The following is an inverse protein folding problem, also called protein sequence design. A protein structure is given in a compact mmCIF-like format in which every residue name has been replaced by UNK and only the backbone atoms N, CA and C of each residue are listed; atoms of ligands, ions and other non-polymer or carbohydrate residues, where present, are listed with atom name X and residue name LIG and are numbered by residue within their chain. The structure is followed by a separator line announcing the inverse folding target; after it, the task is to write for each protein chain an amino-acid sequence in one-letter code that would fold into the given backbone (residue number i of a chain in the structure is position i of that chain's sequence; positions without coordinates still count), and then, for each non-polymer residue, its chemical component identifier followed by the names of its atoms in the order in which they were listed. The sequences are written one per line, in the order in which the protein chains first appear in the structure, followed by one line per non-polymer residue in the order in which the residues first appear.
data_IF_451068853348
#
_entry.id   IF_451068853348
#
_cell.length_a   1.000
_cell.length_b   1.000
_cell.length_c   1.000
_cell.angle_alpha   90.00
_cell.angle_beta   90.00
_cell.angle_gamma   90.00
#
_symmetry.space_group_name_H-M   'P 1'
#
loop_
_entity.id
_entity.type
_entity.pdbx_description
1 polymer ?
#
# COMPACT_ATOMS: atom_id res chain seq x y z
N UNK A 1 5.45 15.11 -6.76
CA UNK A 1 5.85 13.60 -6.17
C UNK A 1 6.13 12.23 -7.44
N UNK A 2 6.96 12.27 -8.62
CA UNK A 2 6.48 11.35 -9.78
C UNK A 2 5.30 11.42 -10.57
N UNK A 3 4.74 12.40 -10.42
CA UNK A 3 3.42 12.73 -10.91
C UNK A 3 3.15 13.62 -12.49
N UNK A 4 2.86 12.80 -13.23
CA UNK A 4 3.24 13.83 -14.51
C UNK A 4 2.10 14.26 -15.31
N UNK A 5 0.88 13.77 -14.95
CA UNK A 5 -0.69 13.84 -15.47
C UNK A 5 -1.35 15.11 -14.81
N UNK A 6 -2.53 15.42 -15.94
CA UNK A 6 -3.43 16.83 -15.73
C UNK A 6 -4.02 16.54 -14.09
N UNK A 7 -4.30 17.41 -13.41
CA UNK A 7 -5.80 16.93 -12.83
C UNK A 7 -6.62 16.68 -12.95
N UNK A 8 -7.56 17.05 -14.47
CA UNK A 8 -8.40 16.66 -15.26
C UNK A 8 -8.40 15.30 -15.24
N UNK A 9 -7.03 14.65 -15.65
CA UNK A 9 -7.06 13.34 -16.10
C UNK A 9 -6.84 12.55 -14.83
N UNK A 10 -6.29 13.12 -13.65
CA UNK A 10 -5.98 12.63 -12.63
C UNK A 10 -7.66 12.06 -11.44
N UNK A 11 -8.43 12.57 -11.59
CA UNK A 11 -9.87 12.94 -11.50
C UNK A 11 -10.01 11.69 -12.19
N UNK A 12 -10.47 11.61 -13.79
CA UNK A 12 -11.20 10.84 -14.58
C UNK A 12 -10.72 9.35 -14.34
N UNK A 13 -9.21 9.41 -14.15
CA UNK A 13 -8.72 7.79 -14.33
C UNK A 13 -8.88 7.28 -12.93
N UNK A 14 -8.96 8.28 -11.67
CA UNK A 14 -9.01 7.44 -10.13
C UNK A 14 -10.64 7.12 -9.99
N UNK A 15 -11.58 8.31 -10.81
CA UNK A 15 -13.18 8.07 -10.45
C UNK A 15 -13.39 6.26 -11.26
N UNK A 16 -13.05 6.08 -11.94
CA UNK A 16 -13.37 4.60 -13.25
C UNK A 16 -12.85 4.01 -12.23
N UNK A 17 -11.43 4.20 -11.80
CA UNK A 17 -10.83 2.90 -10.57
C UNK A 17 -11.72 2.42 -9.84
N UNK A 18 -12.39 3.77 -8.77
CA UNK A 18 -12.80 4.07 -7.85
C UNK A 18 -14.15 2.86 -7.70
N UNK A 19 -14.79 3.07 -9.67
CA UNK A 19 -15.95 2.08 -9.18
C UNK A 19 -15.79 1.04 -9.85
N UNK A 20 -14.89 0.28 -10.41
CA UNK A 20 -13.79 -0.84 -10.70
C UNK A 20 -14.16 -1.37 -9.00
N UNK A 21 -13.45 -0.76 -8.29
CA UNK A 21 -12.90 -1.56 -6.77
C UNK A 21 -14.16 -2.13 -6.05
N UNK A 22 -15.31 -0.59 -6.40
CA UNK A 22 -16.44 -0.56 -5.21
C UNK A 22 -16.99 -1.72 -6.44
N UNK A 23 -17.20 -2.15 -6.95
CA UNK A 23 -18.04 -3.24 -7.68
C UNK A 23 -17.25 -4.21 -7.40
N UNK A 24 -16.05 -4.27 -7.59
CA UNK A 24 -15.65 -5.91 -6.70
C UNK A 24 -15.81 -5.96 -5.47
N UNK A 25 -15.93 -5.12 -4.57
CA UNK A 25 -16.28 -5.30 -3.10
C UNK A 25 -17.81 -5.31 -3.09
N UNK A 26 -18.81 -4.86 -3.48
CA UNK A 26 -19.41 -4.86 -3.72
C UNK A 26 -20.33 -6.84 -4.24
N UNK A 27 -19.24 -7.32 -5.08
CA UNK A 27 -19.25 -8.58 -5.25
C UNK A 27 -18.90 -9.15 -3.96
N UNK A 28 -17.55 -8.92 -3.60
CA UNK A 28 -17.12 -9.61 -2.26
C UNK A 28 -17.64 -9.91 -0.95
N UNK A 29 -18.46 -8.77 -0.66
CA UNK A 29 -19.26 -8.58 0.74
C UNK A 29 -19.81 -9.49 0.81
N UNK A 30 -20.92 -10.25 0.11
CA UNK A 30 -21.89 -11.42 0.67
C UNK A 30 -21.26 -13.05 0.93
N UNK A 31 -19.74 -12.71 0.63
CA UNK A 31 -18.62 -14.17 0.38
C UNK A 31 -18.37 -13.89 1.96
N UNK A 32 -17.69 -12.62 2.31
CA UNK A 32 -17.39 -12.24 3.20
C UNK A 32 -18.25 -12.52 5.09
N UNK A 33 -19.49 -12.16 4.31
CA UNK A 33 -20.47 -12.26 5.40
C UNK A 33 -21.14 -13.20 5.83
N UNK A 34 -20.92 -14.57 4.65
CA UNK A 34 -21.56 -15.70 4.82
C UNK A 34 -20.38 -16.67 5.57
N UNK A 35 -19.31 -16.23 5.31
CA UNK A 35 -17.90 -16.78 6.09
C UNK A 35 -17.64 -16.60 7.69
N UNK A 36 -17.97 -15.03 7.82
CA UNK A 36 -18.11 -14.27 9.20
C UNK A 36 -19.15 -14.41 9.68
N UNK A 37 -20.62 -15.24 9.36
CA UNK A 37 -21.82 -15.25 9.45
C UNK A 37 -22.59 -13.92 9.83
N UNK A 38 -22.17 -12.94 9.48
CA UNK A 38 -22.76 -11.57 9.63
C UNK A 38 -24.34 -11.24 8.46
N UNK A 39 -25.54 -10.75 9.30
CA UNK A 39 -26.93 -10.72 8.65
C UNK A 39 -26.53 -9.46 7.61
N UNK A 40 -25.47 -8.98 7.83
CA UNK A 40 -24.73 -7.62 6.65
C UNK A 40 -24.18 -8.03 5.44
N UNK A 41 -24.88 -7.31 4.35
CA UNK A 41 -24.14 -8.21 3.11
C UNK A 41 -23.62 -7.01 1.58
N UNK A 42 -23.82 -5.44 2.81
CA UNK A 42 -23.22 -4.25 2.02
C UNK A 42 -21.99 -4.32 2.86
N UNK A 43 -20.85 -4.16 2.12
CA UNK A 43 -19.65 -3.90 1.65
C UNK A 43 -19.45 -2.77 3.28
N UNK A 44 -20.18 -1.49 3.28
CA UNK A 44 -19.52 -0.63 3.89
C UNK A 44 -19.84 -1.24 5.48
N UNK A 45 -21.08 -2.00 5.46
CA UNK A 45 -21.22 -2.89 6.84
C UNK A 45 -20.85 -4.25 7.02
N UNK A 46 -20.39 -4.50 5.87
CA UNK A 46 -19.02 -5.91 6.35
C UNK A 46 -17.78 -5.35 6.96
N UNK A 47 -17.29 -4.03 6.07
CA UNK A 47 -16.28 -3.37 6.99
C UNK A 47 -16.17 -3.04 7.90
N UNK A 48 -17.46 -2.41 8.22
CA UNK A 48 -17.82 -2.04 9.86
C UNK A 48 -17.60 -2.65 10.82
N UNK A 49 -18.14 -4.14 10.29
CA UNK A 49 -18.07 -5.60 11.39
C UNK A 49 -16.85 -5.59 11.55
N UNK A 50 -15.95 -6.04 10.30
CA UNK A 50 -14.57 -6.03 10.32
C UNK A 50 -13.97 -5.83 11.29
N UNK A 51 -13.78 -4.26 11.28
CA UNK A 51 -12.91 -3.10 12.15
C UNK A 51 -13.31 -3.57 13.82
N UNK A 52 -14.61 -4.47 14.19
CA UNK A 52 -14.56 -4.43 15.54
C UNK A 52 -13.84 -5.58 15.88
N UNK A 53 -13.08 -6.13 15.17
CA UNK A 53 -12.20 -7.35 15.17
C UNK A 53 -11.03 -7.06 15.68
N UNK A 54 -11.27 -5.91 16.88
CA UNK A 54 -9.61 -5.37 17.41
C UNK A 54 -8.88 -6.47 18.24
N UNK A 55 -7.55 -5.96 17.85
CA UNK A 55 -6.58 -7.03 17.95
C UNK A 55 -5.95 -6.28 19.86
N UNK A 56 -5.58 -7.35 20.36
CA UNK A 56 -5.13 -6.95 21.77
C UNK A 56 -3.38 -6.14 21.74
N UNK A 57 -3.75 -5.37 22.01
CA UNK A 57 -2.34 -4.71 21.85
C UNK A 57 -0.86 -5.00 22.72
N UNK A 58 -1.15 -6.04 23.66
CA UNK A 58 -0.29 -6.70 24.27
C UNK A 58 0.38 -7.74 22.88
N UNK A 59 -0.54 -8.27 22.34
CA UNK A 59 -0.35 -8.98 21.03
C UNK A 59 -0.02 -8.89 19.88
N UNK A 60 -0.05 -7.23 19.69
CA UNK A 60 -0.29 -6.87 18.88
C UNK A 60 0.75 -7.23 17.24
N UNK A 61 2.58 -7.09 17.98
CA UNK A 61 3.62 -7.14 17.58
C UNK A 61 3.51 -9.05 17.29
N UNK A 62 3.07 -9.76 18.20
CA UNK A 62 3.06 -11.04 17.45
C UNK A 62 2.15 -11.14 16.29
N UNK A 63 1.03 -10.71 16.29
CA UNK A 63 0.39 -10.81 15.04
C UNK A 63 1.20 -9.87 14.08
N UNK A 64 1.52 -9.06 13.82
CA UNK A 64 2.27 -8.81 12.89
C UNK A 64 3.36 -9.88 12.30
N UNK A 65 3.78 -10.17 12.97
CA UNK A 65 4.95 -11.75 13.00
C UNK A 65 4.71 -12.46 12.33
N UNK A 66 3.45 -13.09 13.12
CA UNK A 66 2.67 -14.46 12.07
C UNK A 66 2.08 -13.97 10.69
N UNK A 67 1.59 -12.81 10.70
CA UNK A 67 0.77 -11.93 8.98
C UNK A 67 2.55 -12.03 7.81
N UNK A 68 3.38 -11.18 8.38
CA UNK A 68 4.68 -11.29 7.27
C UNK A 68 5.07 -12.45 7.10
N UNK A 69 4.99 -13.54 8.39
CA UNK A 69 5.27 -14.81 7.96
C UNK A 69 4.37 -15.71 6.62
N UNK A 70 3.27 -15.61 6.92
CA UNK A 70 1.85 -15.76 6.37
C UNK A 70 2.24 -15.52 4.43
N UNK A 71 2.71 -14.08 4.34
CA UNK A 71 2.86 -13.36 3.47
C UNK A 71 4.19 -13.97 2.66
N UNK A 72 5.33 -13.91 3.65
CA UNK A 72 6.36 -14.52 3.10
C UNK A 72 6.03 -15.87 2.17
N UNK A 73 5.28 -16.84 3.11
CA UNK A 73 5.28 -17.85 2.74
C UNK A 73 4.09 -17.71 1.18
N UNK A 74 3.45 -17.00 1.14
CA UNK A 74 2.24 -16.86 -0.44
C UNK A 74 3.04 -16.13 -0.95
N UNK A 75 4.46 -15.29 -0.72
CA UNK A 75 5.39 -14.95 -2.02
C UNK A 75 5.80 -16.66 -2.80
N UNK A 76 6.52 -16.96 -1.57
CA UNK A 76 7.20 -18.61 -1.96
C UNK A 76 6.26 -19.39 -2.94
N UNK A 77 5.58 -19.52 -2.25
CA UNK A 77 4.52 -20.53 -2.82
C UNK A 77 3.79 -20.25 -4.32
N UNK A 78 3.71 -18.42 -4.49
CA UNK A 78 3.31 -18.30 -6.02
C UNK A 78 4.43 -17.65 -6.74
N UNK A 79 5.69 -17.68 -6.43
CA UNK A 79 6.83 -17.50 -6.78
C UNK A 79 6.68 -15.95 -7.67
N UNK A 80 6.19 -14.81 -6.73
CA UNK A 80 5.76 -13.43 -6.33
C UNK A 80 7.24 -12.51 -6.84
N UNK A 81 7.72 -12.79 -6.40
CA UNK A 81 8.89 -11.64 -5.83
C UNK A 81 9.97 -12.90 -4.82
N UNK A 82 11.45 -12.21 -5.44
CA UNK A 82 12.77 -12.74 -4.53
C UNK A 82 12.48 -12.26 -3.18
N UNK A 83 12.34 -13.03 -2.13
CA UNK A 83 13.03 -12.84 -0.82
C UNK A 83 13.95 -12.94 -0.24
N UNK A 84 15.12 -11.99 0.76
CA UNK A 84 16.13 -12.21 1.08
C UNK A 84 15.99 -13.26 2.64
N UNK A 85 17.79 -13.37 2.56
CA UNK A 85 17.16 -14.70 3.55
C UNK A 85 17.61 -14.14 5.22
N UNK A 86 18.06 -12.31 5.09
CA UNK A 86 17.31 -11.83 6.75
C UNK A 86 15.85 -11.38 6.55
N UNK A 87 15.70 -11.93 8.13
CA UNK A 87 14.19 -11.13 8.43
C UNK A 87 13.82 -9.73 8.25
N UNK A 88 12.98 -9.67 8.15
CA UNK A 88 11.85 -8.38 8.45
C UNK A 88 12.17 -7.26 9.63
N UNK A 89 12.94 -6.59 9.95
CA UNK A 89 12.50 -5.64 11.11
C UNK A 89 11.15 -5.09 11.69
N UNK A 90 10.42 -5.63 12.58
CA UNK A 90 9.67 -5.32 12.97
C UNK A 90 9.71 -4.72 14.42
N UNK A 91 8.99 -3.78 14.91
CA UNK A 91 9.00 -3.02 16.19
C UNK A 91 7.73 -2.11 16.62
N UNK A 92 7.54 -1.94 17.82
CA UNK A 92 6.59 -0.89 18.43
C UNK A 92 6.86 -0.14 18.86
N UNK A 93 6.71 1.25 18.30
CA UNK A 93 7.45 2.25 18.61
C UNK A 93 7.12 2.32 20.04
N UNK A 94 8.15 3.58 21.18
CA UNK A 94 7.79 4.23 22.31
C UNK A 94 6.81 5.02 21.93
N UNK A 95 6.41 5.51 23.31
CA UNK A 95 5.34 6.48 23.32
C UNK A 95 5.50 7.85 23.10
N UNK A 96 6.99 8.57 23.24
CA UNK A 96 7.48 9.67 22.12
C UNK A 96 7.18 9.62 20.66
N UNK A 97 8.17 8.44 20.34
CA UNK A 97 7.67 8.25 19.37
C UNK A 97 5.91 8.31 18.33
N UNK A 98 5.09 7.54 19.45
CA UNK A 98 3.94 7.03 18.88
C UNK A 98 3.13 8.62 18.76
N UNK A 99 3.21 9.55 19.82
CA UNK A 99 3.11 11.07 20.05
C UNK A 99 3.28 11.57 19.03
N UNK A 100 4.36 11.87 18.10
CA UNK A 100 5.02 12.67 17.25
C UNK A 100 4.32 11.47 15.69
N UNK A 101 3.58 10.38 15.89
CA UNK A 101 3.80 9.68 14.94
C UNK A 101 2.67 8.50 14.70
N UNK A 102 1.37 8.98 14.79
CA UNK A 102 0.46 8.13 15.56
C UNK A 102 -0.07 7.07 14.46
N UNK A 103 0.74 6.42 13.51
CA UNK A 103 0.66 6.04 12.28
C UNK A 103 1.54 4.84 12.29
N UNK A 104 1.40 3.69 11.82
CA UNK A 104 2.09 2.78 11.00
C UNK A 104 3.00 3.09 10.11
N UNK A 105 4.36 3.10 10.05
CA UNK A 105 5.40 3.53 9.15
C UNK A 105 6.68 2.76 9.20
N UNK A 106 7.38 2.33 7.37
CA UNK A 106 8.51 2.25 7.46
C UNK A 106 9.68 3.08 8.04
N UNK A 107 10.45 3.23 9.05
CA UNK A 107 11.65 3.69 9.39
C UNK A 107 13.09 3.11 8.03
N UNK A 108 13.13 4.02 7.35
CA UNK A 108 14.00 3.76 6.31
C UNK A 108 15.33 4.06 6.79
N UNK A 109 16.64 3.51 7.11
CA UNK A 109 17.65 3.97 7.16
C UNK A 109 18.49 5.06 6.38
N UNK A 110 19.56 5.45 6.80
CA UNK A 110 20.37 6.18 5.96
C UNK A 110 20.84 5.63 4.55
N UNK A 111 20.79 5.57 3.24
CA UNK A 111 21.31 4.68 2.40
C UNK A 111 22.88 5.22 1.87
N UNK A 112 23.73 6.08 2.35
CA UNK A 112 24.74 6.73 2.25
C UNK A 112 25.94 6.85 3.40
N UNK A 113 26.48 5.79 3.59
CA UNK A 113 27.38 5.60 4.56
C UNK A 113 26.64 4.41 5.79
N UNK A 114 25.47 4.20 5.24
CA UNK A 114 24.99 3.02 5.81
C UNK A 114 26.01 2.29 6.69
N UNK A 115 25.90 1.48 7.70
CA UNK A 115 26.96 0.37 7.99
C UNK A 115 26.26 -0.79 8.71
N UNK A 116 25.07 -1.30 7.88
CA UNK A 116 24.46 -2.69 8.29
C UNK A 116 23.13 -2.03 8.72
N UNK A 117 22.53 -1.14 8.99
CA UNK A 117 21.43 -1.08 9.49
C UNK A 117 20.21 -0.80 7.88
N UNK A 118 19.76 -1.71 8.55
CA UNK A 118 17.67 -1.99 7.43
C UNK A 118 16.78 -1.41 7.48
N UNK A 119 16.09 -1.23 7.14
CA UNK A 119 14.27 -0.57 7.06
C UNK A 119 13.78 -1.42 7.90
N UNK A 120 13.45 -0.71 8.64
CA UNK A 120 12.05 -1.50 10.36
C UNK A 120 10.46 -0.84 10.04
N UNK A 121 9.85 -1.67 10.02
CA UNK A 121 8.11 -1.29 10.20
C UNK A 121 7.95 -0.79 11.86
N UNK A 122 7.38 0.23 11.66
CA UNK A 122 7.36 1.03 13.08
C UNK A 122 5.70 0.44 13.62
N UNK A 123 5.12 -0.25 14.30
CA UNK A 123 3.98 0.06 14.95
C UNK A 123 3.50 1.09 15.73
N UNK A 124 2.28 2.11 15.96
CA UNK A 124 2.19 2.94 16.84
C UNK A 124 1.73 2.24 17.62
N UNK A 125 2.46 2.26 19.66
CA UNK A 125 1.78 1.65 20.93
C UNK A 125 0.33 2.00 20.95
N UNK A 126 -0.33 0.97 21.09
CA UNK A 126 -1.56 1.43 21.30
C UNK A 126 -2.50 1.63 22.78
N UNK A 127 -2.96 2.72 22.70
CA UNK A 127 -3.79 3.03 24.13
C UNK A 127 -4.75 2.02 24.68
N UNK A 128 -5.16 2.50 25.94
CA UNK A 128 -6.68 2.25 26.16
C UNK A 128 -7.35 3.52 26.55
N UNK A 129 -8.89 2.94 26.48
CA UNK A 129 -9.57 3.96 26.53
C UNK A 129 -9.78 3.77 28.57
N UNK A 130 -10.64 4.89 29.04
CA UNK A 130 -11.18 5.14 30.24
C UNK A 130 -11.44 3.76 31.04
N UNK A 131 -12.19 2.82 30.16
CA UNK A 131 -12.75 1.85 30.51
C UNK A 131 -11.66 0.40 30.35
N UNK A 132 -10.55 1.15 29.77
CA UNK A 132 -9.54 -0.23 30.09
C UNK A 132 -9.87 -0.89 28.49
N UNK A 133 -10.25 -0.65 27.52
CA UNK A 133 -9.82 -1.61 26.67
C UNK A 133 -9.48 -0.77 25.49
N UNK A 134 -8.83 -1.60 24.54
CA UNK A 134 -7.83 -0.91 23.36
C UNK A 134 -8.92 -0.23 22.43
N UNK A 135 -8.16 0.90 22.43
CA UNK A 135 -8.47 2.10 21.14
C UNK A 135 -8.29 1.50 20.23
N UNK A 136 -9.02 0.79 19.19
CA UNK A 136 -8.63 0.39 17.58
C UNK A 136 -8.92 1.69 16.84
N UNK A 137 -7.66 1.76 15.98
CA UNK A 137 -7.42 2.40 14.34
C UNK A 137 -7.65 2.05 13.92
N UNK A 138 -7.80 2.45 12.00
CA UNK A 138 -8.15 1.91 11.16
C UNK A 138 -6.70 0.85 10.51
N UNK A 139 -5.65 0.87 11.48
CA UNK A 139 -4.55 -0.56 11.23
C UNK A 139 -4.27 -1.51 12.34
N UNK A 140 -5.46 -1.16 13.39
CA UNK A 140 -5.42 -1.93 14.69
C UNK A 140 -6.77 -3.27 14.44
N UNK A 141 -6.79 -3.77 13.30
CA UNK A 141 -7.89 -5.09 14.04
C UNK A 141 -7.63 -6.30 12.90
N UNK A 142 -7.74 -7.43 12.88
CA UNK A 142 -7.36 -8.75 12.34
C UNK A 142 -7.11 -8.57 10.97
N UNK A 143 -8.30 -8.29 9.88
CA UNK A 143 -8.14 -8.30 8.66
C UNK A 143 -7.73 -6.81 8.00
N UNK A 144 -7.23 -6.08 8.78
CA UNK A 144 -6.38 -5.03 8.78
C UNK A 144 -5.02 -5.40 7.83
N UNK A 145 -4.74 -6.15 9.23
CA UNK A 145 -2.89 -6.07 9.46
C UNK A 145 -2.69 -6.87 8.00
N UNK A 146 -2.57 -7.14 7.71
CA UNK A 146 -2.52 -8.24 6.05
C UNK A 146 -2.27 -7.48 5.20
N UNK A 147 -3.12 -6.34 4.84
CA UNK A 147 -2.67 -5.45 3.92
C UNK A 147 -1.54 -4.41 4.54
N UNK A 148 -1.91 -3.89 5.54
CA UNK A 148 -0.93 -3.27 6.19
C UNK A 148 0.86 -3.65 6.38
N UNK A 149 0.66 -4.94 6.64
CA UNK A 149 2.45 -5.81 6.37
C UNK A 149 2.62 -6.05 5.12
N UNK A 150 1.76 -6.03 4.08
CA UNK A 150 2.23 -6.34 2.52
C UNK A 150 2.72 -4.89 2.26
N UNK A 151 1.92 -3.94 2.55
CA UNK A 151 2.23 -2.56 2.02
C UNK A 151 3.71 -2.20 2.54
N UNK A 152 3.93 -2.12 4.20
CA UNK A 152 5.02 -1.48 5.13
C UNK A 152 6.50 -2.62 4.73
N UNK A 153 6.02 -3.72 4.99
CA UNK A 153 6.93 -5.02 5.00
C UNK A 153 7.11 -5.69 3.84
N UNK A 154 6.70 -6.94 3.81
CA UNK A 154 7.06 -7.71 2.05
C UNK A 154 5.51 -7.73 1.56
N UNK A 155 5.55 -7.76 0.78
CA UNK A 155 6.89 -7.48 -0.30
C UNK A 155 7.01 -6.14 -0.97
N UNK A 156 6.22 -5.32 0.41
CA UNK A 156 5.91 -3.59 -0.06
C UNK A 156 7.71 -2.77 0.27
N UNK A 157 7.58 -1.83 1.06
CA UNK A 157 8.76 -0.88 1.25
C UNK A 157 9.53 -1.88 1.84
N UNK A 158 9.60 -2.43 3.09
CA UNK A 158 10.71 -3.04 3.48
C UNK A 158 11.78 -3.85 2.16
N UNK A 159 11.08 -4.29 1.79
CA UNK A 159 11.78 -5.39 0.60
C UNK A 159 12.30 -3.95 -0.55
N UNK A 160 11.78 -3.36 -0.65
CA UNK A 160 12.02 -2.40 -1.41
C UNK A 160 12.96 -1.51 -0.90
N UNK A 161 13.41 -0.64 -0.11
CA UNK A 161 14.33 -0.03 0.48
C UNK A 161 15.66 -1.17 1.05
N UNK A 162 15.65 -2.55 1.29
CA UNK A 162 16.09 -3.07 1.29
C UNK A 162 17.10 -3.79 0.29
N UNK A 163 16.37 -4.18 -0.70
CA UNK A 163 16.99 -4.19 -2.24
C UNK A 163 18.17 -2.88 -2.63
N UNK A 164 17.69 -1.88 -1.87
CA UNK A 164 18.63 -0.87 -2.76
C UNK A 164 19.89 -0.91 -1.70
N UNK A 165 19.40 -0.97 -0.82
CA UNK A 165 20.55 -1.64 0.64
C UNK A 165 21.56 -2.73 0.22
N UNK A 166 20.93 -3.71 -0.47
CA UNK A 166 22.10 -4.90 -0.62
C UNK A 166 22.63 -4.85 -1.83
N UNK A 167 21.93 -4.79 -3.23
CA UNK A 167 22.53 -4.02 -4.34
C UNK A 167 22.81 -2.90 -4.69
N UNK A 168 22.74 -2.18 -3.66
CA UNK A 168 23.64 -0.49 -4.10
C UNK A 168 22.86 0.35 -5.09
N UNK A 169 22.67 1.75 -5.06
CA UNK A 169 22.33 2.28 -5.80
C UNK A 169 23.25 3.24 -6.32
N UNK A 170 23.31 4.03 -7.13
CA UNK A 170 24.28 5.36 -7.82
C UNK A 170 23.99 6.24 -6.66
N UNK A 171 24.66 6.93 -6.47
CA UNK A 171 24.76 8.43 -5.46
C UNK A 171 23.92 9.72 -5.40
N UNK A 172 23.40 9.43 -7.09
CA UNK A 172 22.09 10.03 -7.96
C UNK A 172 20.98 9.69 -7.25
N UNK A 173 20.54 8.36 -7.70
CA UNK A 173 19.42 7.60 -7.19
C UNK A 173 19.50 8.20 -5.62
N UNK A 174 20.54 7.70 -4.87
CA UNK A 174 20.33 7.64 -3.20
C UNK A 174 19.78 9.17 -2.86
N UNK A 175 19.91 10.12 -3.41
CA UNK A 175 19.94 11.66 -3.18
C UNK A 175 18.93 12.13 -3.89
N UNK A 176 18.39 12.04 -4.83
CA UNK A 176 17.50 12.68 -5.95
C UNK A 176 16.24 12.13 -6.46
N UNK A 177 16.70 10.76 -6.39
CA UNK A 177 15.52 9.94 -7.43
C UNK A 177 14.20 9.80 -6.47
N UNK A 178 14.18 9.95 -4.93
CA UNK A 178 12.72 9.63 -4.21
C UNK A 178 11.97 10.50 -4.89
N UNK A 179 10.47 9.61 -5.05
CA UNK A 179 9.40 9.67 -5.96
C UNK A 179 8.18 9.32 -5.45
N UNK A 180 7.07 9.82 -4.72
CA UNK A 180 5.97 8.72 -4.27
C UNK A 180 5.51 7.86 -5.33
N UNK A 181 5.50 8.25 -6.58
CA UNK A 181 4.76 7.50 -7.26
C UNK A 181 5.36 5.88 -7.53
N UNK A 182 6.44 5.53 -7.58
CA UNK A 182 7.28 4.93 -7.76
C UNK A 182 7.61 4.12 -6.05
N UNK A 183 7.64 4.94 -5.20
CA UNK A 183 7.45 4.32 -3.59
C UNK A 183 6.22 3.90 -3.12
N UNK A 184 5.45 4.90 -3.42
CA UNK A 184 3.77 4.22 -2.87
C UNK A 184 2.98 3.16 -3.97
N UNK A 185 3.35 3.51 -5.04
CA UNK A 185 2.60 3.00 -6.66
C UNK A 185 3.45 1.29 -6.33
N UNK A 186 5.01 1.17 -5.81
CA UNK A 186 5.02 -0.20 -5.44
C UNK A 186 4.50 -1.14 -4.36
N UNK A 187 4.18 -0.08 -3.20
CA UNK A 187 3.72 -0.88 -1.95
C UNK A 187 2.16 -1.27 -2.47
N UNK A 188 1.16 -0.02 -2.95
CA UNK A 188 0.09 -0.20 -3.29
C UNK A 188 0.04 -1.62 -4.68
N UNK A 189 0.97 -1.63 -5.54
CA UNK A 189 1.19 -3.26 -6.32
C UNK A 189 1.75 -4.23 -5.61
N UNK A 190 2.14 -4.57 -4.24
CA UNK A 190 2.38 -5.34 -3.73
C UNK A 190 1.12 -6.05 -2.74
N UNK A 191 0.47 -4.99 -2.45
CA UNK A 191 -1.14 -5.52 -1.86
C UNK A 191 -1.64 -6.15 -3.11
N UNK A 192 -1.42 -5.26 -4.08
CA UNK A 192 -2.92 -6.33 -5.48
C UNK A 192 -1.94 -7.67 -5.63
N UNK A 193 -0.98 -8.09 -5.89
CA UNK A 193 -0.19 -9.29 -6.47
C UNK A 193 -0.59 -10.22 -5.02
N UNK A 194 -0.64 -9.80 -3.48
CA UNK A 194 -0.38 -11.08 -2.48
C UNK A 194 -2.65 -11.22 -2.90
N UNK A 195 -3.22 -9.99 -2.52
CA UNK A 195 -4.45 -10.25 -2.22
C UNK A 195 -4.98 -11.82 -2.98
N UNK A 196 -5.31 -11.72 -4.04
CA UNK A 196 -5.15 -13.12 -4.52
C UNK A 196 -5.55 -14.18 -3.42
N UNK A 197 -4.42 -14.41 -3.12
CA UNK A 197 -4.22 -15.46 -2.10
C UNK A 197 -4.12 -15.37 -0.18
N UNK A 198 -5.46 -14.02 -0.37
CA UNK A 198 -5.39 -14.17 1.07
C UNK A 198 -6.82 -14.24 1.70
N UNK A 199 -7.07 -14.85 2.93
CA UNK A 199 -8.30 -14.78 3.35
C UNK A 199 -9.17 -14.18 3.14
N UNK A 200 -10.86 -13.79 2.72
CA UNK A 200 -11.84 -13.28 2.34
C UNK A 200 -11.67 -11.67 2.63
N UNK A 201 -11.80 -11.82 4.57
CA UNK A 201 -11.96 -10.42 4.72
C UNK A 201 -10.58 -9.82 4.85
N UNK A 202 -9.91 -10.11 4.20
CA UNK A 202 -8.37 -9.39 3.99
C UNK A 202 -8.09 -9.10 2.74
N UNK A 203 -8.66 -9.75 1.89
CA UNK A 203 -8.72 -9.56 0.56
C UNK A 203 -10.40 -7.60 0.31
N UNK A 204 -11.54 -8.02 0.97
CA UNK A 204 -11.71 -6.61 1.52
C UNK A 204 -10.85 -5.97 2.13
N UNK A 205 -10.28 -5.72 2.84
CA UNK A 205 -9.85 -4.49 3.34
C UNK A 205 -8.40 -4.35 2.29
N UNK A 206 -7.74 -5.22 1.90
CA UNK A 206 -7.09 -4.51 0.35
C UNK A 206 -7.80 -3.82 -0.31
N UNK A 207 -8.97 -4.21 -0.84
CA UNK A 207 -9.42 -3.88 -1.71
C UNK A 207 -10.14 -1.75 -1.25
N UNK A 208 -10.28 -2.07 0.15
CA UNK A 208 -10.75 -0.89 1.13
C UNK A 208 -9.60 0.11 0.75
N UNK A 209 -8.55 -0.57 1.23
CA UNK A 209 -7.19 0.53 0.94
C UNK A 209 -7.01 0.60 -0.29
N UNK A 210 -7.04 0.22 -0.94
CA UNK A 210 -7.44 0.29 -2.76
C UNK A 210 -8.21 1.70 -2.95
N UNK A 211 -8.93 1.90 -2.57
CA UNK A 211 -10.29 2.15 -2.49
C UNK A 211 -9.99 4.17 -1.88
N UNK A 212 -9.32 3.74 -0.96
CA UNK A 212 -8.99 5.17 -0.17
C UNK A 212 -7.94 5.48 -0.97
N UNK A 213 -7.04 4.34 -1.76
CA UNK A 213 -5.91 5.42 -2.46
C UNK A 213 -6.68 5.72 -3.96
N UNK A 214 -7.29 5.16 -4.44
CA UNK A 214 -8.13 6.15 -6.02
C UNK A 214 -9.12 7.35 -5.65
N UNK A 215 -9.53 7.00 -3.93
CA UNK A 215 -10.59 8.42 -3.69
C UNK A 215 -9.38 9.44 -3.83
N UNK A 216 -8.16 9.09 -2.87
CA UNK A 216 -7.29 10.32 -2.92
C UNK A 216 -6.68 11.08 -4.02
N UNK A 217 -6.89 9.92 -5.07
CA UNK A 217 -6.20 10.72 -6.54
C UNK A 217 -6.92 11.50 -7.04
N UNK A 218 -8.92 11.04 -6.79
CA UNK A 218 -9.03 12.49 -7.22
C UNK A 218 -9.70 13.29 -6.51
N UNK A 219 -9.94 13.38 -4.93
CA UNK A 219 -10.15 14.34 -3.91
C UNK A 219 -9.19 15.25 -3.69
N UNK A 220 -7.92 14.88 -3.53
CA UNK A 220 -6.64 16.17 -3.90
C UNK A 220 -7.30 17.30 -4.95
N UNK A 221 -7.34 16.80 -5.86
CA UNK A 221 -7.34 17.12 -6.83
C UNK A 221 -8.31 18.40 -6.95
N UNK A 222 -9.39 17.85 -6.59
CA UNK A 222 -11.08 18.19 -6.74
C UNK A 222 -10.98 19.58 -5.91
N UNK A 223 -10.65 18.95 -4.35
CA UNK A 223 -10.06 20.07 -3.48
C UNK A 223 -9.49 21.37 -3.99
N UNK A 224 -8.45 21.39 -4.56
CA UNK A 224 -7.35 22.09 -4.84
C UNK A 224 -7.88 22.92 -5.80
N UNK A 225 -8.88 22.28 -6.91
CA UNK A 225 -9.78 23.40 -7.98
C UNK A 225 -11.01 23.75 -7.24
N UNK A 226 -11.48 23.55 -6.19
CA UNK A 226 -12.64 23.77 -5.58
C UNK A 226 -13.94 23.36 -6.22
N UNK A 227 -13.11 22.33 -6.55
CA UNK A 227 -14.63 21.46 -7.30
C UNK A 227 -15.77 20.19 -6.54
N UNK A 228 -15.10 20.24 -5.31
CA UNK A 228 -15.45 19.44 -4.10
C UNK A 228 -15.64 20.08 -2.59
N UNK A 229 -16.43 20.58 -1.88
CA UNK A 229 -16.04 20.89 -0.05
C UNK A 229 -15.03 20.36 0.51
N UNK A 230 -14.68 20.52 1.50
CA UNK A 230 -13.96 19.68 2.14
C UNK A 230 -14.65 18.82 3.23
N UNK A 231 -16.10 19.23 3.45
CA UNK A 231 -16.94 18.22 4.13
C UNK A 231 -17.55 17.29 3.28
N UNK A 232 -17.96 17.53 1.64
CA UNK A 232 -18.34 16.59 1.24
C UNK A 232 -17.33 15.50 0.94
N UNK A 233 -15.52 15.51 0.90
CA UNK A 233 -14.74 14.56 0.72
C UNK A 233 -14.66 14.19 1.83
N UNK A 234 -14.92 14.67 2.80
CA UNK A 234 -14.67 13.93 4.15
C UNK A 234 -15.95 12.82 4.26
N UNK A 235 -17.08 13.00 4.31
CA UNK A 235 -18.23 12.55 4.07
C UNK A 235 -18.20 11.04 2.90
N UNK A 236 -17.34 11.23 1.82
CA UNK A 236 -17.33 10.04 0.91
C UNK A 236 -15.81 9.38 1.75
N UNK A 237 -15.04 10.02 2.30
CA UNK A 237 -13.76 8.98 2.94
C UNK A 237 -15.08 8.36 4.41
N UNK A 238 -15.36 9.13 4.75
CA UNK A 238 -16.23 8.23 6.10
C UNK A 238 -17.43 7.35 5.34
N UNK A 239 -18.27 7.55 4.54
CA UNK A 239 -19.40 6.72 4.44
C UNK A 239 -19.34 5.68 2.80
N UNK A 240 -18.62 6.31 2.46
CA UNK A 240 -17.99 5.19 1.23
C UNK A 240 -16.81 5.04 0.87
N UNK A 241 -16.00 5.13 1.32
CA UNK A 241 -14.55 4.78 2.00
C UNK A 241 -14.76 3.71 3.34
N UNK A 242 -15.38 3.95 4.15
CA UNK A 242 -15.61 3.80 5.59
C UNK A 242 -13.88 3.84 6.40
N UNK A 243 -13.85 4.54 5.99
CA UNK A 243 -12.53 5.28 7.00
C UNK A 243 -12.64 5.57 8.55
N UNK A 244 -11.58 5.19 9.72
CA UNK A 244 -12.08 6.12 10.83
C UNK A 244 -12.03 7.74 10.52
N UNK A 245 -12.71 7.96 11.63
CA UNK A 245 -12.98 9.72 11.61
C UNK A 245 -11.38 10.87 11.81
N UNK A 246 -10.64 9.85 12.46
CA UNK A 246 -9.09 10.69 12.66
C UNK A 246 -8.69 10.64 11.48
N UNK A 247 -8.38 9.49 10.55
CA UNK A 247 -7.62 9.16 9.24
C UNK A 247 -8.42 10.30 8.35
N UNK A 248 -9.83 10.03 8.53
CA UNK A 248 -10.28 10.83 7.38
C UNK A 248 -10.24 12.89 7.28
N UNK A 249 -10.61 12.97 8.78
CA UNK A 249 -9.48 13.82 8.93
C UNK A 249 -8.35 14.54 8.82
N UNK A 250 -7.52 13.93 8.48
CA UNK A 250 -6.14 13.98 8.35
C UNK A 250 -5.83 14.03 6.90
N UNK A 251 -6.35 12.95 6.29
CA UNK A 251 -6.60 13.40 4.51
C UNK A 251 -7.19 14.33 4.37
N UNK A 252 -8.03 15.10 4.65
CA UNK A 252 -8.79 16.12 4.24
C UNK A 252 -7.63 17.49 4.30
N UNK A 253 -7.06 17.66 5.51
CA UNK A 253 -6.00 18.42 5.93
C UNK A 253 -4.95 18.22 4.98
N UNK A 254 -4.53 17.52 4.62
CA UNK A 254 -2.92 17.15 4.10
C UNK A 254 -3.61 17.08 2.51
N UNK A 255 -4.52 17.20 1.81
CA UNK A 255 -5.02 17.44 0.64
C UNK A 255 -5.06 19.18 0.86
N UNK A 256 -5.75 19.84 1.32
CA UNK A 256 -6.02 21.10 1.47
C UNK A 256 -4.44 21.97 2.11
N UNK A 257 -4.00 21.78 2.93
CA UNK A 257 -2.88 22.41 3.46
C UNK A 257 -1.31 22.13 3.55
N UNK A 258 -1.47 20.65 4.10
CA UNK A 258 0.16 20.09 4.47
C UNK A 258 0.83 19.58 3.13
N UNK A 259 0.21 18.96 2.30
CA UNK A 259 0.92 18.13 0.82
C UNK A 259 0.33 18.46 -0.21
N UNK A 260 -0.38 18.99 -0.97
CA UNK A 260 -1.53 19.06 -1.72
C UNK A 260 -0.84 18.36 -3.08
N UNK A 261 -1.39 17.32 -3.35
CA UNK A 261 -0.86 16.76 -4.84
C UNK A 261 0.00 15.44 -4.55
N UNK A 262 0.12 15.34 -3.56
CA UNK A 262 0.76 13.80 -3.42
C UNK A 262 -0.08 13.06 -3.32
N UNK A 263 -0.78 12.82 -2.47
CA UNK A 263 -1.82 12.10 -1.90
C UNK A 263 -2.00 11.00 -4.02
N UNK A 264 -1.98 12.09 -4.94
CA UNK A 264 -2.36 11.81 -6.36
C UNK A 264 -1.25 10.13 -6.15
N UNK A 265 -0.35 10.19 -6.00
CA UNK A 265 0.72 9.75 -6.51
C UNK A 265 0.34 7.95 -6.11
N UNK A 266 0.39 7.92 -5.21
CA UNK A 266 -0.48 6.09 -4.86
C UNK A 266 -0.81 5.57 -5.70
N UNK A 267 -1.84 5.66 -5.82
CA UNK A 267 -3.23 5.36 -7.30
C UNK A 267 -2.66 5.10 -8.94
N UNK A 268 -2.10 6.49 -8.81
CA UNK A 268 -1.13 6.92 -9.99
C UNK A 268 0.02 5.85 -10.02
N UNK A 269 1.17 5.56 -9.23
CA UNK A 269 1.99 4.97 -9.30
C UNK A 269 1.66 3.29 -9.77
N UNK A 270 0.89 2.79 -9.01
CA UNK A 270 0.17 1.43 -8.86
C UNK A 270 -0.78 1.52 -10.25
N UNK A 271 -1.18 1.91 -10.81
CA UNK A 271 -1.57 2.04 -12.25
C UNK A 271 -0.36 1.81 -13.22
N UNK A 272 -0.15 2.41 -12.77
CA UNK A 272 1.07 2.88 -13.88
C UNK A 272 1.91 1.81 -14.03
N UNK A 273 2.16 0.89 -12.89
CA UNK A 273 3.18 -0.74 -12.77
C UNK A 273 2.21 -1.55 -13.58
N UNK A 274 0.96 -1.34 -12.95
CA UNK A 274 -0.14 -2.52 -13.76
C UNK A 274 -0.29 -2.49 -14.96
N UNK A 275 -0.27 -1.38 -15.72
CA UNK A 275 -0.28 -1.24 -17.08
C UNK A 275 0.97 -1.47 -17.45
N UNK A 276 1.64 -1.19 -16.80
CA UNK A 276 3.35 -1.59 -17.18
C UNK A 276 3.33 -2.98 -17.77
N UNK A 277 3.21 -3.92 -16.36
CA UNK A 277 2.97 -5.47 -15.91
C UNK A 277 2.48 -6.13 -17.40
N UNK A 278 1.44 -5.59 -17.20
CA UNK A 278 0.33 -5.88 -18.52
C UNK A 278 0.72 -5.94 -19.92
N UNK A 279 1.43 -4.80 -20.37
CA UNK A 279 2.14 -4.93 -21.26
C UNK A 279 3.32 -5.82 -21.98
N UNK A 280 4.38 -5.90 -20.47
CA UNK A 280 5.20 -7.12 -20.47
C UNK A 280 4.57 -8.43 -20.54
N UNK A 281 4.14 -9.03 -19.96
CA UNK A 281 3.29 -9.86 -20.04
C UNK A 281 3.20 -10.18 -21.57
N UNK A 282 2.31 -9.31 -22.29
CA UNK A 282 2.06 -9.06 -23.93
C UNK A 282 3.34 -9.55 -24.61
N UNK A 283 4.55 -8.66 -23.98
CA UNK A 283 5.41 -8.94 -24.86
C UNK A 283 6.19 -10.21 -24.47
N UNK A 284 6.20 -10.96 -23.35
CA UNK A 284 6.81 -11.73 -22.99
C UNK A 284 6.06 -13.40 -23.45
N UNK A 285 4.53 -13.32 -23.57
CA UNK A 285 3.92 -14.38 -23.29
C UNK A 285 4.10 -15.49 -22.09
N UNK A 286 4.85 -16.66 -22.71
CA UNK A 286 4.61 -17.74 -21.80
C UNK A 286 6.56 -17.77 -21.88
N UNK A 287 7.14 -16.62 -21.71
CA UNK A 287 8.36 -16.18 -21.12
C UNK A 287 8.47 -15.24 -19.88
N UNK A 288 7.25 -14.87 -19.97
CA UNK A 288 6.69 -13.79 -18.45
C UNK A 288 7.05 -14.41 -17.53
N UNK A 289 7.89 -13.98 -16.70
CA UNK A 289 7.89 -14.55 -14.99
C UNK A 289 7.58 -13.53 -13.78
N UNK A 290 6.36 -13.59 -13.31
CA UNK A 290 6.14 -12.20 -12.11
C UNK A 290 7.42 -12.09 -11.44
N UNK A 291 8.19 -12.97 -10.96
CA UNK A 291 9.35 -13.01 -9.71
C UNK A 291 10.23 -12.28 -10.56
N UNK A 292 10.75 -12.25 -11.61
CA UNK A 292 11.52 -11.83 -12.13
C UNK A 292 11.45 -10.46 -12.84
N UNK A 293 10.05 -10.32 -13.57
CA UNK A 293 9.90 -8.78 -13.35
C UNK A 293 9.98 -8.11 -12.16
N UNK A 294 9.27 -8.21 -11.47
CA UNK A 294 9.54 -7.90 -9.96
C UNK A 294 10.71 -7.65 -9.27
N UNK A 295 11.79 -8.43 -9.79
CA UNK A 295 13.01 -8.41 -9.06
C UNK A 295 13.53 -7.16 -9.81
N UNK A 296 13.43 -7.65 -11.20
CA UNK A 296 14.26 -6.16 -12.17
C UNK A 296 13.25 -4.67 -11.88
N UNK A 297 12.17 -4.83 -11.40
CA UNK A 297 11.66 -3.51 -10.85
C UNK A 297 12.44 -3.17 -9.86
N UNK A 298 12.68 -3.76 -8.97
CA UNK A 298 13.41 -3.66 -7.28
C UNK A 298 14.94 -2.89 -7.64
N UNK A 299 15.11 -4.14 -8.08
CA UNK A 299 16.43 -3.39 -8.99
C UNK A 299 17.12 -2.58 -9.15
N UNK A 300 15.83 -1.55 -10.14
CA UNK A 300 16.08 -0.64 -10.41
C UNK A 300 16.05 0.71 -9.34
N UNK A 301 15.60 0.48 -8.02
CA UNK A 301 15.36 1.38 -7.22
C UNK A 301 14.37 2.59 -7.51
N UNK A 302 14.55 3.89 -7.31
CA UNK A 302 13.55 4.53 -7.38
C UNK A 302 13.14 5.56 -8.50
N UNK A 303 13.60 4.43 -9.49
CA UNK A 303 13.24 5.27 -10.63
C UNK A 303 11.90 5.97 -11.09
N UNK A 304 11.75 6.95 -11.69
CA UNK A 304 10.70 7.23 -11.87
C UNK A 304 9.48 6.64 -12.90
N UNK A 305 8.56 6.84 -13.04
CA UNK A 305 7.58 5.88 -13.92
C UNK A 305 8.06 5.95 -15.24
N UNK A 306 8.50 6.52 -15.62
CA UNK A 306 8.87 7.00 -17.50
C UNK A 306 9.81 6.11 -17.20
N UNK A 307 11.27 6.26 -16.74
CA UNK A 307 12.05 5.67 -16.84
C UNK A 307 12.59 4.44 -16.36
N UNK A 308 11.10 4.22 -15.76
CA UNK A 308 11.16 2.33 -15.24
C UNK A 308 10.30 2.42 -16.18
N UNK A 309 9.32 2.32 -16.97
CA UNK A 309 8.96 1.65 -18.26
C UNK A 309 10.11 1.33 -19.39
N UNK A 310 11.04 2.69 -19.49
CA UNK A 310 12.35 2.50 -20.58
C UNK A 310 13.11 1.57 -19.95
N UNK A 311 13.27 1.39 -19.01
CA UNK A 311 14.65 0.66 -18.19
C UNK A 311 13.53 -1.33 -18.44
N UNK A 312 12.25 -1.39 -18.60
CA UNK A 312 11.74 -2.33 -18.78
C UNK A 312 11.59 -2.36 -20.26
N UNK A 313 11.20 -1.84 -20.92
CA UNK A 313 11.30 -1.84 -22.53
C UNK A 313 12.33 -2.02 -23.33
N UNK A 314 13.55 -1.18 -22.60
CA UNK A 314 14.61 -1.51 -23.17
C UNK A 314 15.77 -2.27 -22.94
N UNK A 315 15.54 -3.07 -21.75
CA UNK A 315 16.59 -4.00 -20.75
C UNK A 315 15.89 -5.15 -20.55
N UNK A 316 14.81 -5.17 -19.76
CA UNK A 316 14.67 -6.23 -19.45
C UNK A 316 13.11 -7.23 -20.44
N UNK A 317 12.48 -6.47 -21.21
CA UNK A 317 12.23 -7.16 -21.98
C UNK A 317 13.09 -8.17 -22.90
N UNK A 318 14.04 -7.43 -23.39
CA UNK A 318 15.28 -7.92 -24.47
C UNK A 318 15.86 -9.19 -23.56
N UNK A 319 15.82 -9.00 -22.35
CA UNK A 319 17.07 -10.10 -22.13
C UNK A 319 16.22 -11.30 -21.64
N UNK A 320 15.01 -11.19 -21.47
CA UNK A 320 13.81 -12.09 -21.28
C UNK A 320 13.91 -12.85 -22.61
N UNK A 321 13.77 -12.50 -23.81
CA UNK A 321 13.35 -13.20 -25.31
C UNK A 321 15.18 -13.89 -25.52
N UNK A 322 16.34 -12.94 -25.31
CA UNK A 322 17.54 -13.57 -25.71
C UNK A 322 17.41 -15.11 -25.21
N UNK A 323 17.05 -15.24 -23.64
CA UNK A 323 17.11 -16.41 -23.28
C UNK A 323 16.04 -17.71 -23.47
#
# INVERSE_FOLDING_TARGET
WGVYESPENLIRMATQGYMDIRNEMEALAPLVAAEKDYEVTDYRDVIRRLKQENIDGDALLEYYYARLKDLEDIIREHDLVSLPDREAGIRIATAAETAAQPSAHLEIPRLIGNTGEFPTFVLPQLQKDEDGNWIGSDDTYEAGTWTLTAHEARPGHELQFSSMIETGVSLARALFAFNSANVEGWALYAEAIVKPYLPLEAQMISLQYRLARAARMYLDPMLNLGLITPDEAKRILLEDVVLGESWAQNEIERYTYRIPGQATAYYYGYINLQSLRTRTEVALQDKFSLREFNDFILEQGLLPPELLEQAIVERFIPSQQDN
#
